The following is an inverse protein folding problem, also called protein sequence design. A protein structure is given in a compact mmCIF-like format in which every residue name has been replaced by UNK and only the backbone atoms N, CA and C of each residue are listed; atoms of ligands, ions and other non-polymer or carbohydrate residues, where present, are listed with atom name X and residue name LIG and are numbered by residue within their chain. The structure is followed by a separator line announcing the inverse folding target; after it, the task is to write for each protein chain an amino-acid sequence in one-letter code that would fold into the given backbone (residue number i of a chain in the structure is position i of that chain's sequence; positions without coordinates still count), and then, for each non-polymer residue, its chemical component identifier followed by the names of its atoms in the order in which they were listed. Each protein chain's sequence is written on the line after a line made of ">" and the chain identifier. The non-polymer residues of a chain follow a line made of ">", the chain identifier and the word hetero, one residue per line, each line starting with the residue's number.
data_IF_511556075489
#
_entry.id   IF_511556075489
#
_cell.length_a   1.000
_cell.length_b   1.000
_cell.length_c   1.000
_cell.angle_alpha   90.00
_cell.angle_beta   90.00
_cell.angle_gamma   90.00
#
_symmetry.space_group_name_H-M   'P 1'
#
loop_
_entity.id
_entity.type
_entity.pdbx_description
1 polymer ?
#
# COMPACT_ATOMS: atom_id res chain seq x y z
N UNK A 1 18.06 -13.37 -5.49
CA UNK A 1 16.90 -12.86 -6.83
C UNK A 1 15.58 -12.42 -6.40
N UNK A 2 15.27 -12.23 -5.35
CA UNK A 2 13.60 -12.10 -5.39
C UNK A 2 12.87 -10.79 -4.65
N UNK A 3 13.93 -9.76 -5.09
CA UNK A 3 13.63 -8.47 -4.51
C UNK A 3 12.07 -7.92 -5.51
N UNK A 4 11.82 -8.11 -6.73
CA UNK A 4 10.70 -7.84 -6.96
C UNK A 4 9.41 -8.96 -6.71
N UNK A 5 9.19 -8.77 -6.10
CA UNK A 5 7.22 -9.57 -5.59
C UNK A 5 6.46 -8.10 -5.45
N UNK A 6 5.40 -8.67 -6.00
CA UNK A 6 4.80 -7.53 -6.25
C UNK A 6 4.16 -6.46 -5.03
N UNK A 7 4.44 -7.38 -4.14
CA UNK A 7 4.90 -6.16 -2.86
C UNK A 7 5.22 -4.48 -2.71
N UNK A 8 6.28 -5.08 -3.86
CA UNK A 8 7.50 -3.47 -3.84
C UNK A 8 6.51 -2.80 -4.98
N UNK A 9 6.06 -2.92 -5.94
CA UNK A 9 5.17 -2.05 -6.95
C UNK A 9 4.14 -1.12 -6.29
N UNK A 10 3.89 -1.43 -5.47
CA UNK A 10 2.99 0.30 -4.74
C UNK A 10 4.03 0.61 -4.07
N UNK A 11 5.08 0.14 -3.41
CA UNK A 11 6.08 1.06 -2.60
C UNK A 11 7.00 1.63 -3.78
N UNK A 12 7.46 0.84 -4.62
CA UNK A 12 8.29 0.93 -5.79
C UNK A 12 8.10 2.39 -6.57
N UNK A 13 6.64 2.97 -6.60
CA UNK A 13 6.34 4.41 -7.03
C UNK A 13 7.25 5.11 -5.86
N UNK A 14 7.16 4.91 -4.92
CA UNK A 14 7.25 6.01 -3.79
C UNK A 14 8.91 5.73 -3.95
N UNK A 15 9.45 4.87 -3.66
CA UNK A 15 10.89 4.78 -3.82
C UNK A 15 11.47 5.18 -5.12
N UNK A 16 10.79 5.05 -6.29
CA UNK A 16 11.38 5.59 -7.53
C UNK A 16 10.88 7.10 -7.54
N UNK A 17 10.33 7.47 -7.02
CA UNK A 17 10.20 9.18 -7.05
C UNK A 17 10.78 9.72 -6.22
N UNK A 18 11.24 9.36 -4.92
CA UNK A 18 12.36 9.61 -3.65
C UNK A 18 13.68 9.72 -4.41
N UNK A 19 14.23 8.49 -5.31
CA UNK A 19 14.97 8.23 -5.90
C UNK A 19 15.17 9.55 -7.27
N UNK A 20 14.68 9.98 -7.90
CA UNK A 20 14.25 10.83 -8.70
C UNK A 20 14.51 12.24 -8.22
N UNK A 21 14.27 12.12 -6.80
CA UNK A 21 14.56 14.06 -6.35
C UNK A 21 15.97 13.10 -5.43
N UNK A 22 16.49 12.64 -5.70
CA UNK A 22 18.05 12.68 -5.01
C UNK A 22 18.69 12.73 -6.41
N UNK A 23 18.41 11.94 -7.52
CA UNK A 23 18.98 12.38 -8.73
C UNK A 23 19.00 13.69 -9.08
N UNK A 24 17.62 14.29 -8.96
CA UNK A 24 17.57 16.07 -8.92
C UNK A 24 18.63 16.55 -8.35
N UNK A 25 18.67 16.43 -6.87
CA UNK A 25 19.83 16.89 -6.05
C UNK A 25 21.27 16.54 -6.14
N UNK A 26 21.43 16.23 -7.74
CA UNK A 26 23.16 15.41 -7.78
C UNK A 26 23.83 14.33 -7.06
N UNK A 27 22.89 13.64 -6.16
CA UNK A 27 23.41 11.84 -5.96
C UNK A 27 24.05 11.36 -6.98
N UNK A 28 25.04 10.83 -6.69
CA UNK A 28 25.43 9.62 -7.35
C UNK A 28 24.78 8.17 -7.08
N UNK A 29 25.09 7.78 -8.02
CA UNK A 29 24.35 6.02 -8.00
C UNK A 29 24.42 5.36 -6.74
N UNK A 30 25.83 5.12 -5.87
CA UNK A 30 26.75 4.58 -4.89
C UNK A 30 25.59 5.44 -3.79
N UNK A 31 25.81 6.84 -3.38
CA UNK A 31 24.77 7.95 -2.56
C UNK A 31 23.31 6.73 -2.66
N UNK A 32 22.84 7.10 -3.49
CA UNK A 32 21.42 6.45 -3.78
C UNK A 32 21.14 4.96 -3.04
N UNK A 33 22.09 4.00 -3.88
CA UNK A 33 21.57 2.96 -3.19
C UNK A 33 22.06 2.24 -1.36
N UNK A 34 23.18 3.40 -0.85
CA UNK A 34 22.82 3.60 0.35
C UNK A 34 22.11 4.52 1.22
N UNK A 35 21.33 4.94 0.92
CA UNK A 35 19.96 5.66 0.92
C UNK A 35 18.41 4.66 1.47
N UNK A 36 18.78 3.75 0.00
CA UNK A 36 17.72 2.66 -0.26
C UNK A 36 17.30 1.82 0.98
N UNK A 37 17.87 1.51 1.72
CA UNK A 37 17.31 0.44 3.00
C UNK A 37 16.28 1.73 3.88
N UNK A 38 17.05 2.81 4.08
CA UNK A 38 16.66 3.90 5.03
C UNK A 38 14.99 4.35 4.24
N UNK A 39 14.79 4.84 2.87
CA UNK A 39 13.41 5.12 2.30
C UNK A 39 12.47 4.05 2.54
N UNK A 40 13.18 2.43 1.62
CA UNK A 40 12.40 1.37 2.17
C UNK A 40 11.33 1.11 3.45
N UNK A 41 12.28 1.54 4.91
CA UNK A 41 11.79 1.34 6.11
C UNK A 41 11.16 2.14 6.64
N UNK A 42 10.90 3.68 5.70
CA UNK A 42 9.79 4.49 5.92
C UNK A 42 8.85 3.98 5.63
N UNK A 43 8.31 3.32 4.33
CA UNK A 43 7.34 2.64 3.47
C UNK A 43 6.65 1.93 4.28
N UNK A 44 5.41 2.13 4.64
CA UNK A 44 4.32 0.96 4.65
C UNK A 44 2.98 0.80 3.83
N UNK A 45 2.54 0.04 3.19
CA UNK A 45 1.35 -0.45 2.77
C UNK A 45 0.43 -1.16 2.99
N UNK A 46 -0.75 -0.91 3.17
CA UNK A 46 -1.90 -1.15 3.36
C UNK A 46 -3.33 -1.51 2.45
N UNK A 47 -3.58 -2.74 1.98
CA UNK A 47 -5.08 -2.90 1.40
C UNK A 47 -5.28 -3.82 1.67
N UNK A 48 -7.41 -3.53 0.81
CA UNK A 48 -7.90 -4.75 0.83
C UNK A 48 -8.29 -4.59 -0.63
N UNK A 49 -8.61 -5.83 -0.91
CA UNK A 49 -9.00 -6.64 -2.50
C UNK A 49 -10.67 -6.61 -1.88
N UNK A 50 -11.24 -7.43 -3.29
CA UNK A 50 -12.74 -7.81 -3.22
C UNK A 50 -13.05 -9.30 -3.49
N UNK A 51 -11.79 -9.96 -3.19
CA UNK A 51 -11.93 -11.17 -3.32
C UNK A 51 -10.32 -11.55 -2.98
N UNK A 52 -9.89 -12.81 -2.37
CA UNK A 52 -8.56 -13.49 -2.81
C UNK A 52 -8.50 -13.88 -3.93
N UNK A 53 -9.24 -14.33 -4.65
CA UNK A 53 -8.73 -15.33 -5.82
C UNK A 53 -7.95 -15.37 -6.51
N UNK A 54 -7.64 -13.93 -7.15
CA UNK A 54 -6.47 -13.56 -7.78
C UNK A 54 -5.17 -13.68 -6.76
N UNK A 55 -5.05 -13.44 -5.63
CA UNK A 55 -3.46 -13.71 -4.98
C UNK A 55 -3.61 -14.98 -5.15
N UNK A 56 -4.41 -15.94 -4.88
CA UNK A 56 -4.38 -17.66 -5.07
C UNK A 56 -3.96 -17.96 -6.58
N UNK A 57 -4.88 -17.54 -6.92
CA UNK A 57 -4.21 -18.22 -8.48
C UNK A 57 -2.74 -17.68 -8.97
N UNK A 58 -2.30 -16.80 -8.79
CA UNK A 58 -1.01 -15.83 -8.96
C UNK A 58 -0.45 -16.71 -7.82
N UNK A 59 -0.45 -17.25 -6.85
CA UNK A 59 0.60 -17.62 -6.37
C UNK A 59 1.31 -16.39 -5.13
N UNK A 60 0.48 -15.68 -4.95
CA UNK A 60 1.30 -14.52 -3.97
C UNK A 60 -0.64 -14.71 -2.89
N UNK A 61 -0.23 -15.47 -2.50
CA UNK A 61 -1.47 -15.34 -1.38
C UNK A 61 -0.41 -15.38 0.22
N UNK A 62 0.42 -16.24 0.17
CA UNK A 62 1.55 -15.48 1.33
C UNK A 62 0.86 -16.31 2.64
N UNK A 63 1.08 -15.61 3.68
CA UNK A 63 0.61 -15.30 4.98
C UNK A 63 -0.95 -15.24 5.07
N UNK A 64 -1.61 -14.66 3.99
CA UNK A 64 -2.86 -14.37 4.17
C UNK A 64 -4.03 -15.83 3.89
N UNK A 65 -3.19 -17.07 3.41
CA UNK A 65 -3.57 -18.09 2.78
C UNK A 65 -4.12 -18.62 4.57
N UNK A 66 -3.90 -18.83 5.59
CA UNK A 66 -4.53 -18.72 7.02
C UNK A 66 -6.35 -18.46 6.73
N UNK A 67 -6.82 -17.34 6.14
CA UNK A 67 -7.87 -17.04 6.21
C UNK A 67 -9.23 -17.05 5.34
N UNK A 68 -8.79 -18.14 4.11
CA UNK A 68 -9.34 -18.29 3.31
C UNK A 68 -10.38 -18.94 3.14
N UNK A 69 -10.67 -19.90 4.27
CA UNK A 69 -12.07 -20.21 4.84
C UNK A 69 -13.06 -19.39 4.93
N UNK A 70 -12.58 -18.13 5.66
CA UNK A 70 -12.93 -17.30 6.99
C UNK A 70 -14.10 -16.37 5.48
N UNK A 71 -13.56 -16.01 4.23
CA UNK A 71 -14.01 -14.73 3.14
C UNK A 71 -14.98 -14.50 3.20
N UNK A 72 -15.75 -15.66 3.16
CA UNK A 72 -17.26 -15.17 2.62
C UNK A 72 -17.51 -14.11 3.22
N UNK A 73 -17.07 -13.30 4.11
CA UNK A 73 -18.06 -12.19 5.24
C UNK A 73 -16.54 -11.55 5.74
N UNK A 74 -15.37 -11.24 5.42
CA UNK A 74 -14.24 -10.98 5.63
C UNK A 74 -14.10 -10.14 5.34
N UNK A 75 -13.02 -8.96 5.10
CA UNK A 75 -12.17 -8.46 4.35
C UNK A 75 -11.35 -8.07 5.21
N UNK A 76 -9.99 -8.76 4.28
CA UNK A 76 -8.84 -8.77 5.74
C UNK A 76 -8.37 -6.87 4.93
N UNK A 77 -7.39 -6.38 5.62
CA UNK A 77 -6.65 -5.53 5.45
C UNK A 77 -4.92 -6.20 4.96
N UNK A 78 -4.38 -6.29 4.28
CA UNK A 78 -3.29 -6.89 3.60
C UNK A 78 -2.32 -6.06 3.62
N UNK A 79 -1.40 -6.38 4.65
CA UNK A 79 0.05 -5.38 4.79
C UNK A 79 1.30 -6.35 3.96
N UNK A 80 2.41 -5.75 4.03
CA UNK A 80 3.59 -6.31 3.71
C UNK A 80 4.56 -6.19 5.19
N UNK A 81 5.56 -7.52 5.16
CA UNK A 81 6.78 -7.00 5.78
C UNK A 81 7.52 -7.09 5.51
N UNK A 82 8.66 -6.92 6.36
CA UNK A 82 10.63 -6.39 6.06
C UNK A 82 10.25 -7.20 4.93
N UNK A 83 10.02 -8.41 5.08
CA UNK A 83 10.64 -9.91 4.60
C UNK A 83 10.43 -9.77 2.79
N UNK A 84 9.16 -8.99 2.44
CA UNK A 84 8.18 -8.84 1.71
C UNK A 84 6.74 -9.68 1.65
N UNK A 85 6.97 -10.26 2.72
CA UNK A 85 5.56 -11.25 2.46
C UNK A 85 4.13 -10.72 2.83
N UNK A 86 3.41 -10.77 2.16
CA UNK A 86 1.81 -10.68 2.45
C UNK A 86 1.01 -11.52 3.99
N UNK A 87 0.95 -10.45 4.59
CA UNK A 87 0.29 -10.82 5.55
C UNK A 87 -1.38 -10.10 5.86
N UNK A 88 -2.08 -10.75 6.69
CA UNK A 88 -3.04 -10.25 7.17
C UNK A 88 -3.10 -8.92 8.56
N UNK A 89 -3.07 -7.78 8.20
CA UNK A 89 -2.66 -6.63 9.21
C UNK A 89 -3.93 -6.88 10.32
N UNK A 90 -4.93 -6.73 9.72
CA UNK A 90 -6.43 -6.61 10.31
C UNK A 90 -7.51 -7.06 10.09
N UNK A 91 -8.58 -8.15 10.21
CA UNK A 91 -9.83 -8.50 9.96
C UNK A 91 -10.65 -8.24 9.89
N UNK A 92 -11.54 -7.27 9.17
CA UNK A 92 -12.98 -6.99 9.11
C UNK A 92 -13.97 -7.32 8.64
N UNK A 93 -15.37 -6.64 8.54
CA UNK A 93 -16.54 -7.43 8.23
C UNK A 93 -17.20 -6.06 6.84
N UNK A 94 -17.33 -6.77 6.04
CA UNK A 94 -17.59 -5.62 4.80
C UNK A 94 -16.83 -4.34 4.25
N UNK A 95 -17.41 -4.34 3.20
CA UNK A 95 -16.19 -2.96 2.02
C UNK A 95 -15.93 -1.48 3.23
N UNK A 96 -17.37 -1.29 3.34
CA UNK A 96 -17.46 0.51 4.35
C UNK A 96 -16.65 0.10 5.54
N UNK A 97 -16.43 -0.94 6.36
CA UNK A 97 -15.97 -1.12 7.56
C UNK A 97 -14.31 -1.50 6.85
N UNK A 98 -14.11 -2.25 5.49
CA UNK A 98 -12.23 -2.18 5.40
C UNK A 98 -12.04 -0.51 4.94
N UNK A 99 -12.90 0.38 4.14
CA UNK A 99 -12.70 1.30 3.89
C UNK A 99 -12.05 2.56 5.10
N UNK A 100 -13.21 2.29 6.06
CA UNK A 100 -13.00 2.93 7.14
C UNK A 100 -11.75 2.87 7.78
N UNK A 101 -10.86 1.24 8.28
CA UNK A 101 -10.14 0.48 8.57
C UNK A 101 -8.66 1.38 8.08
N UNK A 102 -8.98 1.33 6.83
CA UNK A 102 -7.62 2.11 5.85
C UNK A 102 -7.63 3.60 6.52
N UNK A 103 -8.46 4.27 6.85
CA UNK A 103 -8.60 5.66 7.00
C UNK A 103 -8.43 5.61 8.70
N UNK A 104 -8.29 5.01 9.09
CA UNK A 104 -7.78 4.64 10.81
C UNK A 104 -6.39 4.70 10.65
N UNK A 105 -6.13 3.80 10.38
CA UNK A 105 -4.38 3.53 9.94
C UNK A 105 -3.66 4.52 9.24
N UNK A 106 -4.07 5.31 8.61
CA UNK A 106 -3.85 6.57 7.89
C UNK A 106 -3.45 7.47 8.87
N UNK A 107 -5.28 8.16 9.71
CA UNK A 107 -4.69 8.51 10.54
C UNK A 107 -3.75 8.48 11.76
N UNK A 108 -3.94 7.24 12.16
CA UNK A 108 -2.98 6.69 13.78
C UNK A 108 -1.17 6.81 12.80
N UNK A 109 -0.95 6.73 11.71
CA UNK A 109 0.45 6.93 11.05
C UNK A 109 0.59 8.14 10.88
N UNK A 110 -0.10 9.37 10.57
CA UNK A 110 -0.07 10.50 10.48
C UNK A 110 0.15 11.52 11.98
N UNK A 111 -0.39 10.51 13.15
CA UNK A 111 -0.86 10.93 14.40
C UNK A 111 1.08 10.66 15.20
N UNK A 112 1.54 10.18 14.45
CA UNK A 112 3.17 9.78 15.17
C UNK A 112 4.10 10.38 13.95
N UNK A 113 3.93 10.67 12.85
CA UNK A 113 4.69 11.73 12.20
C UNK A 113 4.05 12.29 11.06
N UNK A 114 4.98 13.20 10.40
CA UNK A 114 4.26 13.64 9.34
C UNK A 114 4.73 13.19 8.10
N UNK A 115 4.09 12.68 7.05
CA UNK A 115 3.81 11.54 6.09
C UNK A 115 3.37 11.91 5.09
N UNK A 116 4.15 11.43 3.11
CA UNK A 116 3.23 11.60 2.74
C UNK A 116 2.22 10.09 2.06
N UNK A 117 1.31 10.24 1.69
CA UNK A 117 0.08 9.44 1.53
C UNK A 117 -0.10 9.17 0.02
N UNK A 118 -0.36 8.07 -0.75
CA UNK A 118 -0.64 7.55 -1.49
C UNK A 118 -1.91 6.64 -1.53
N UNK A 119 -3.26 7.18 -2.21
CA UNK A 119 -4.15 6.55 -2.05
C UNK A 119 -4.69 5.85 -4.02
N UNK A 120 -4.63 4.68 -3.52
CA UNK A 120 -4.57 3.82 -4.99
C UNK A 120 -5.61 2.85 -4.77
N UNK A 121 -6.37 2.82 -6.13
CA UNK A 121 -7.40 1.61 -6.44
C UNK A 121 -6.87 0.61 -8.02
N UNK A 122 -7.98 0.23 -7.71
CA UNK A 122 -7.47 -1.19 -8.66
C UNK A 122 -9.18 -1.00 -9.48
N UNK A 123 -9.96 -0.72 -10.37
CA UNK A 123 -11.55 -0.57 -10.75
C UNK A 123 -12.51 -0.22 -9.61
N UNK A 124 -11.75 0.69 -8.68
CA UNK A 124 -12.41 1.12 -7.39
C UNK A 124 -12.68 2.43 -7.03
N UNK A 125 -13.35 3.10 -8.21
CA UNK A 125 -12.74 4.54 -8.26
C UNK A 125 -13.42 5.36 -7.11
N UNK A 126 -14.96 5.55 -6.88
CA UNK A 126 -15.23 6.05 -6.27
C UNK A 126 -15.37 5.51 -4.56
N UNK A 127 -14.83 4.58 -4.24
CA UNK A 127 -14.39 4.27 -2.35
C UNK A 127 -12.99 5.00 -2.98
N UNK A 128 -12.09 4.39 -4.11
CA UNK A 128 -11.23 5.53 -3.64
C UNK A 128 -11.00 6.95 -3.49
N UNK A 129 -12.09 7.56 -4.08
CA UNK A 129 -12.31 9.27 -4.02
C UNK A 129 -13.02 9.29 -2.58
N UNK A 130 -13.90 8.72 -2.01
CA UNK A 130 -14.21 8.56 -0.73
C UNK A 130 -13.14 8.58 0.48
N UNK A 131 -11.90 7.54 0.00
CA UNK A 131 -11.12 7.06 0.98
C UNK A 131 -10.12 8.48 0.77
N UNK A 132 -9.54 9.02 -0.01
CA UNK A 132 -9.16 9.98 -0.48
C UNK A 132 -9.21 11.53 -0.09
N UNK A 133 -10.89 11.82 0.04
CA UNK A 133 -11.53 13.09 0.62
C UNK A 133 -11.52 12.78 2.46
N UNK A 134 -11.60 11.51 2.64
CA UNK A 134 -11.43 11.25 4.13
C UNK A 134 -9.69 11.67 4.98
N UNK A 135 -9.02 11.12 3.69
CA UNK A 135 -7.53 10.93 4.45
C UNK A 135 -6.98 12.81 4.14
N UNK A 136 -7.48 13.21 3.18
CA UNK A 136 -6.84 14.54 2.49
C UNK A 136 -7.04 15.83 3.86
N UNK A 137 -8.10 15.45 4.51
CA UNK A 137 -8.67 16.64 5.54
C UNK A 137 -7.96 16.12 7.10
N UNK A 138 -7.37 14.82 7.24
CA UNK A 138 -6.25 14.38 8.04
C UNK A 138 -5.22 15.76 8.28
N UNK A 139 -4.93 15.93 9.33
CA UNK A 139 -3.18 17.10 9.58
C UNK A 139 -2.07 15.91 9.40
N UNK A 140 -0.89 17.17 9.44
CA UNK A 140 0.57 16.25 9.36
C UNK A 140 0.81 15.49 7.85
N UNK A 141 -0.23 15.82 7.03
CA UNK A 141 0.13 15.13 5.55
C UNK A 141 1.11 16.45 5.04
N UNK A 142 2.31 15.56 4.16
CA UNK A 142 3.51 16.65 3.56
C UNK A 142 3.12 16.57 2.04
N UNK A 143 2.39 15.61 1.85
CA UNK A 143 1.96 15.03 0.43
C UNK A 143 0.86 14.03 -0.31
N UNK A 144 0.01 14.43 -0.92
CA UNK A 144 -1.42 12.95 -0.64
C UNK A 144 -1.25 13.45 -2.26
N UNK A 145 -1.46 12.28 -2.89
CA UNK A 145 -1.47 11.57 -4.31
C UNK A 145 -2.60 10.75 -4.24
N UNK A 146 -3.17 10.52 -5.59
CA UNK A 146 -4.30 10.00 -6.25
C UNK A 146 -4.17 9.17 -7.36
N UNK A 147 -4.42 7.54 -7.04
CA UNK A 147 -3.91 7.45 -9.05
C UNK A 147 -4.94 5.70 -8.81
N UNK A 148 -4.81 5.17 -10.04
CA UNK A 148 -4.64 3.55 -10.23
C UNK A 148 -3.47 2.97 -9.84
N UNK A 149 -3.79 1.33 -9.31
CA UNK A 149 -2.83 0.81 -9.43
C UNK A 149 -2.27 0.21 -11.46
N UNK A 150 -1.02 0.03 -10.88
CA UNK A 150 -0.93 -0.77 -12.66
C UNK A 150 -1.41 -1.76 -12.91
N UNK A 151 -1.57 -2.21 -14.53
CA UNK A 151 -1.85 -3.23 -14.70
C UNK A 151 -1.76 -4.67 -14.23
N UNK A 152 0.46 -5.15 -14.05
CA UNK A 152 0.80 -5.86 -13.21
C UNK A 152 0.40 -6.31 -11.67
N UNK A 153 -0.15 -4.93 -11.34
CA UNK A 153 -0.72 -5.28 -9.56
C UNK A 153 -2.08 -5.90 -10.05
N UNK A 154 -2.84 -4.79 -10.89
CA UNK A 154 -4.37 -5.69 -11.05
C UNK A 154 -4.21 -7.17 -11.29
N UNK A 155 -3.73 -7.63 -12.12
CA UNK A 155 -3.93 -9.69 -12.97
C UNK A 155 -3.72 -10.08 -11.69
N UNK A 156 -3.00 -9.84 -10.28
CA UNK A 156 -2.40 -10.70 -9.48
C UNK A 156 -3.41 -10.02 -7.76
N UNK A 157 -4.18 -9.18 -8.22
CA UNK A 157 -5.38 -8.20 -7.47
C UNK A 157 -6.75 -8.44 -7.54
N UNK A 158 -7.12 -8.39 -8.59
CA UNK A 158 -8.13 -8.45 -9.39
C UNK A 158 -8.46 -6.67 -9.14
N UNK A 159 -9.72 -6.55 -9.84
CA UNK A 159 -10.64 -5.28 -9.84
C UNK A 159 -11.04 -5.51 -7.91
N UNK A 160 -11.03 -4.10 -7.89
CA UNK A 160 -11.72 -3.92 -6.46
C UNK A 160 -10.76 -3.50 -5.50
N UNK A 161 -9.04 -3.86 -5.78
CA UNK A 161 -8.18 -2.96 -4.74
C UNK A 161 -8.75 -1.97 -4.40
N UNK A 162 -8.58 -1.37 -3.25
CA UNK A 162 -8.35 -0.01 -2.84
C UNK A 162 -7.16 -0.35 -1.45
N UNK A 163 -6.10 0.45 -1.59
CA UNK A 163 -5.31 0.62 -0.59
C UNK A 163 -4.51 2.31 -0.39
N UNK A 164 -3.66 2.18 0.23
CA UNK A 164 -2.79 2.87 1.13
C UNK A 164 -1.52 3.23 1.09
N UNK A 165 -0.81 3.79 0.35
CA UNK A 165 1.26 3.80 0.87
C UNK A 165 1.56 4.87 1.67
N UNK A 166 2.06 4.67 2.67
CA UNK A 166 2.28 5.60 3.83
C UNK A 166 3.92 6.03 4.04
N UNK A 167 4.28 6.85 3.84
CA UNK A 167 5.77 6.99 3.81
C UNK A 167 6.04 8.34 4.74
N UNK A 168 6.32 7.93 5.34
CA UNK A 168 7.57 8.70 6.60
C UNK A 168 7.91 10.17 6.33
N UNK A 169 8.39 11.07 6.18
CA UNK A 169 9.05 11.99 6.43
C UNK A 169 10.02 11.90 7.09
N UNK A 170 11.41 12.47 6.55
CA UNK A 170 12.72 12.27 7.77
C UNK A 170 12.62 12.80 8.73
#
# INVERSE_FOLDING_TARGET
>A
TQIFDLAFISASCAIVVECGKLIAAGKSFDEIVEILPSIQSRIKVYYVLETLTYLIKGGRIGKVAGIVGELLKLKPIISINDEGTYYTYSKVRGRNKSIAKLAEIAHDALMKAKSKIWVLHGGALEDGKALYDTISKLPNISEINFGDISPVLGVHTGPGLLGIVIMKDN
#
